data_IF_557252294182
#
_entry.id   IF_557252294182
#
_cell.length_a   1.000
_cell.length_b   1.000
_cell.length_c   1.000
_cell.angle_alpha   90.00
_cell.angle_beta   90.00
_cell.angle_gamma   90.00
#
_symmetry.space_group_name_H-M   'P 1'
#
loop_
_entity.id
_entity.type
_entity.pdbx_description
1 polymer ?
#
# COMPACT_ATOMS: atom_id res chain seq x y z
N UNK A 1 1.04 -4.32 24.55
CA UNK A 1 0.80 -3.96 24.65
C UNK A 1 0.64 -3.15 23.63
N UNK A 2 0.97 -2.71 23.56
CA UNK A 2 1.14 -2.24 23.12
C UNK A 2 0.81 -2.15 21.94
N UNK A 3 0.49 -2.59 21.49
CA UNK A 3 0.52 -3.01 20.23
C UNK A 3 -0.49 -2.78 19.53
N UNK A 4 -1.36 -1.82 20.07
CA UNK A 4 -2.90 -1.33 19.22
C UNK A 4 -1.87 -0.78 18.64
N UNK A 5 -1.48 0.56 19.28
CA UNK A 5 -0.99 1.54 18.31
C UNK A 5 -0.30 1.09 17.10
N UNK A 6 0.25 -0.21 16.72
CA UNK A 6 1.11 -0.21 15.45
C UNK A 6 -0.09 -0.49 14.74
N UNK A 7 -1.00 -0.80 15.20
CA UNK A 7 -2.42 -1.45 13.80
C UNK A 7 -3.29 -0.12 13.36
N UNK A 8 -2.54 1.16 13.72
CA UNK A 8 -2.91 2.23 13.41
C UNK A 8 -2.36 2.86 12.11
N UNK A 9 -1.28 2.28 11.38
CA UNK A 9 0.18 2.77 10.77
C UNK A 9 -0.70 2.32 9.93
N UNK A 10 -0.79 3.37 8.98
CA UNK A 10 -1.06 2.81 6.96
C UNK A 10 -0.18 2.54 6.13
N UNK A 11 0.34 1.40 5.47
CA UNK A 11 1.62 1.93 4.41
C UNK A 11 0.80 1.46 3.35
N UNK A 12 1.51 1.97 2.19
CA UNK A 12 1.05 1.87 0.81
C UNK A 12 2.65 1.02 0.26
N UNK A 13 2.36 0.35 -0.93
CA UNK A 13 3.36 -0.19 -1.27
C UNK A 13 2.81 -0.45 -2.92
N UNK A 14 3.73 0.27 -3.50
CA UNK A 14 3.65 -0.08 -5.05
C UNK A 14 4.44 -0.93 -5.39
N UNK A 15 4.09 -1.68 -6.85
CA UNK A 15 4.47 -2.65 -6.97
C UNK A 15 4.88 -3.69 -6.00
N UNK A 16 3.20 -4.35 -5.85
CA UNK A 16 3.48 -5.08 -4.39
C UNK A 16 2.91 -6.99 -5.11
N UNK A 17 2.92 -7.16 -6.42
CA UNK A 17 2.22 -7.93 -6.42
C UNK A 17 3.08 -9.52 -6.75
N UNK A 18 4.60 -9.03 -6.74
CA UNK A 18 5.73 -10.10 -6.79
C UNK A 18 7.22 -9.58 -6.46
N UNK A 19 7.89 -10.24 -6.35
CA UNK A 19 8.99 -9.74 -6.41
C UNK A 19 9.13 -8.61 -4.93
N UNK A 20 10.33 -8.08 -4.59
CA UNK A 20 10.64 -7.79 -3.38
C UNK A 20 9.42 -6.62 -2.88
N UNK A 21 8.42 -6.11 -3.91
CA UNK A 21 7.74 -5.43 -3.20
C UNK A 21 6.29 -5.93 -2.46
N UNK A 22 5.87 -7.39 -2.96
CA UNK A 22 5.05 -8.84 -2.17
C UNK A 22 6.13 -8.77 -0.88
N UNK A 23 7.50 -8.88 -0.69
CA UNK A 23 7.98 -9.09 0.84
C UNK A 23 8.23 -7.99 1.69
N UNK A 24 7.85 -6.55 0.58
CA UNK A 24 7.87 -5.71 1.42
C UNK A 24 6.05 -5.48 2.08
N UNK A 25 5.76 -5.55 1.45
CA UNK A 25 4.27 -5.65 1.92
C UNK A 25 3.91 -6.72 2.68
N UNK A 26 4.24 -7.93 2.74
CA UNK A 26 3.99 -9.18 3.71
C UNK A 26 4.89 -8.65 5.41
N UNK A 27 5.83 -8.06 4.86
CA UNK A 27 6.67 -7.86 6.06
C UNK A 27 5.81 -6.49 6.91
N UNK A 28 5.31 -5.69 6.12
CA UNK A 28 4.59 -4.84 7.07
C UNK A 28 3.01 -5.02 7.60
N UNK A 29 2.90 -5.85 7.08
CA UNK A 29 1.63 -6.55 7.47
C UNK A 29 1.52 -7.79 8.98
N UNK A 30 2.89 -8.33 8.48
CA UNK A 30 3.51 -8.87 9.96
C UNK A 30 3.63 -8.24 11.19
N UNK A 31 4.02 -6.78 10.52
CA UNK A 31 4.13 -5.99 11.60
C UNK A 31 3.09 -5.25 12.26
N UNK A 32 2.18 -5.80 11.85
CA UNK A 32 0.99 -4.57 12.29
C UNK A 32 0.49 -3.76 11.65
N UNK A 33 1.38 -3.60 10.56
CA UNK A 33 0.53 -2.04 9.07
C UNK A 33 -1.04 -2.35 8.85
N UNK A 34 -1.54 -1.51 8.55
CA UNK A 34 -2.53 -1.81 7.57
C UNK A 34 -1.72 -1.50 6.11
N UNK A 35 -1.62 -1.97 5.02
CA UNK A 35 -1.00 -2.53 3.89
C UNK A 35 -1.65 -2.58 2.58
N UNK A 36 -1.72 -0.91 2.10
CA UNK A 36 -2.40 -1.10 1.01
C UNK A 36 -1.47 -1.35 -0.46
N UNK A 37 -1.45 -2.34 -0.69
CA UNK A 37 -0.53 -2.88 -2.11
C UNK A 37 -0.99 -2.80 -3.45
N UNK A 38 -0.22 -2.24 -4.78
CA UNK A 38 -0.90 -1.75 -5.56
C UNK A 38 -0.47 -3.02 -6.81
N UNK A 39 -0.96 -3.25 -7.77
CA UNK A 39 -0.24 -3.70 -8.82
C UNK A 39 -0.69 -3.43 -9.96
N UNK A 40 -0.45 -3.16 -11.80
CA UNK A 40 -0.58 -3.00 -12.78
C UNK A 40 -2.11 -3.86 -13.15
N UNK A 41 -2.47 -4.39 -12.62
CA UNK A 41 -3.74 -5.36 -13.15
C UNK A 41 -4.85 -5.60 -12.21
N UNK A 42 -6.04 -6.36 -12.72
CA UNK A 42 -6.63 -6.51 -11.67
C UNK A 42 -6.44 -7.90 -10.88
N UNK A 43 -6.05 -8.95 -11.68
CA UNK A 43 -5.31 -9.87 -10.97
C UNK A 43 -4.15 -9.88 -10.23
N UNK A 44 -3.19 -8.63 -10.14
CA UNK A 44 -2.28 -8.71 -9.51
C UNK A 44 -2.92 -8.34 -8.49
N UNK A 45 -3.74 -6.62 -8.25
CA UNK A 45 -4.47 -6.61 -6.95
C UNK A 45 -4.99 -7.51 -6.13
N UNK A 46 -5.41 -8.82 -6.93
CA UNK A 46 -6.28 -9.74 -6.38
C UNK A 46 -5.70 -10.52 -5.51
N UNK A 47 -4.36 -10.92 -6.65
CA UNK A 47 -3.19 -11.58 -5.69
C UNK A 47 -2.60 -11.24 -4.27
N UNK A 48 -2.32 -9.87 -4.38
CA UNK A 48 -1.93 -8.85 -3.15
C UNK A 48 -3.40 -8.90 -1.96
N UNK A 49 -4.31 -8.89 -2.77
CA UNK A 49 -5.24 -9.21 -1.45
C UNK A 49 -5.09 -10.64 -1.15
N UNK A 50 -4.97 -11.40 -1.45
CA UNK A 50 -5.42 -12.98 -0.91
C UNK A 50 -3.99 -13.39 -0.21
N UNK A 51 -2.49 -12.67 -0.44
CA UNK A 51 -1.45 -12.74 0.23
C UNK A 51 -1.73 -12.20 1.74
N UNK A 52 -2.32 -11.20 1.67
CA UNK A 52 -2.57 -10.22 2.87
C UNK A 52 -3.88 -10.58 3.33
N UNK A 53 -4.37 -11.82 3.41
CA UNK A 53 -6.02 -11.81 3.46
C UNK A 53 -5.82 -12.32 5.04
N UNK A 54 -4.81 -12.73 5.18
CA UNK A 54 -4.86 -13.04 7.01
C UNK A 54 -4.45 -12.01 7.85
N UNK A 55 -4.23 -10.51 7.54
CA UNK A 55 -3.63 -9.58 8.49
C UNK A 55 -4.90 -8.51 8.01
N UNK A 56 -5.51 -8.04 9.44
CA UNK A 56 -6.18 -7.00 9.18
C UNK A 56 -6.05 -5.80 8.53
N UNK A 57 -7.10 -4.94 7.77
CA UNK A 57 -6.56 -3.42 7.10
C UNK A 57 -5.94 -3.96 6.07
N UNK A 58 -5.81 -5.20 5.27
CA UNK A 58 -5.10 -5.21 4.08
C UNK A 58 -5.51 -5.20 2.80
N UNK A 59 -5.08 -4.53 2.17
CA UNK A 59 -5.36 -5.08 0.43
C UNK A 59 -4.80 -4.75 -0.72
N UNK A 60 -5.31 -5.03 -1.58
CA UNK A 60 -4.85 -4.95 -2.81
C UNK A 60 -5.68 -3.69 -3.70
N UNK A 61 -5.07 -2.82 -4.75
CA UNK A 61 -5.13 -2.15 -5.46
C UNK A 61 -4.56 -1.97 -6.59
N UNK A 62 -5.78 -1.91 -7.67
CA UNK A 62 -5.03 -1.46 -9.23
C UNK A 62 -4.91 -0.35 -9.52
N UNK A 63 -3.44 0.10 -9.87
CA UNK A 63 -2.92 1.27 -9.96
C UNK A 63 -1.98 1.56 -10.38
N UNK A 64 -2.13 2.05 -11.71
CA UNK A 64 -0.94 2.59 -12.58
C UNK A 64 0.03 3.76 -12.04
N UNK A 65 1.52 3.90 -11.36
CA UNK A 65 1.67 4.99 -11.19
C UNK A 65 2.19 5.78 -12.04
N UNK A 66 2.07 5.61 -13.03
CA UNK A 66 2.17 7.00 -13.95
C UNK A 66 1.16 7.71 -14.34
N UNK A 67 0.24 7.64 -13.49
CA UNK A 67 -1.24 8.38 -13.92
C UNK A 67 -1.48 9.29 -12.52
N UNK A 68 -1.08 10.55 -12.43
CA UNK A 68 -0.83 11.27 -11.39
C UNK A 68 -2.37 11.85 -10.47
N UNK A 69 -3.36 11.07 -11.38
CA UNK A 69 -4.79 11.61 -10.63
C UNK A 69 -5.27 10.20 -10.27
N UNK A 70 -5.26 8.95 -10.90
CA UNK A 70 -5.17 8.07 -9.64
C UNK A 70 -4.41 7.27 -8.70
N UNK A 71 -3.03 8.55 -8.69
CA UNK A 71 -2.20 8.10 -7.45
C UNK A 71 -2.96 9.04 -6.32
N UNK A 72 -3.74 9.71 -7.00
CA UNK A 72 -4.08 11.16 -6.01
C UNK A 72 -5.01 10.59 -5.49
N UNK A 73 -6.16 9.85 -6.22
CA UNK A 73 -7.38 9.36 -6.05
C UNK A 73 -7.28 8.10 -5.09
N UNK A 74 -6.05 7.35 -5.17
CA UNK A 74 -5.90 6.54 -4.14
C UNK A 74 -6.00 6.85 -2.87
N UNK A 75 -4.80 7.86 -2.96
CA UNK A 75 -3.58 8.33 -1.90
C UNK A 75 -5.59 8.98 -0.98
N UNK A 76 -6.45 9.57 -1.53
CA UNK A 76 -7.34 10.20 -0.69
C UNK A 76 -8.04 9.31 0.24
N UNK A 77 -8.67 8.31 -1.10
CA UNK A 77 -9.32 7.11 -0.38
C UNK A 77 -8.47 6.52 1.16
N UNK A 78 -7.40 6.26 0.80
CA UNK A 78 -6.75 5.39 2.19
C UNK A 78 -6.63 6.34 3.12
N UNK A 79 -6.06 8.25 2.99
CA UNK A 79 -6.73 8.54 4.54
C UNK A 79 -8.21 8.84 4.96
N UNK A 80 -9.02 8.53 3.47
CA UNK A 80 -10.87 8.71 4.39
C UNK A 80 -10.75 7.18 5.14
N UNK A 81 -10.48 6.03 4.43
CA UNK A 81 -10.88 5.10 4.63
C UNK A 81 -10.07 4.15 5.98
N UNK A 82 -8.77 4.23 6.24
CA UNK A 82 -7.97 4.12 6.94
C UNK A 82 -7.24 5.03 8.15
N UNK A 83 -7.76 6.48 7.85
CA UNK A 83 -7.34 7.45 8.75
C UNK A 83 -6.07 8.37 8.67
N UNK A 84 -5.42 7.82 7.60
CA UNK A 84 -4.04 8.38 7.24
C UNK A 84 -3.41 7.32 6.64
N UNK A 85 -2.02 8.06 5.54
CA UNK A 85 -0.98 7.44 5.37
C UNK A 85 0.00 7.75 5.37
N UNK A 86 1.13 6.66 6.22
CA UNK A 86 2.17 7.20 7.00
C UNK A 86 3.29 6.72 6.86
N UNK A 87 3.12 5.34 5.80
CA UNK A 87 4.66 5.03 4.55
C UNK A 87 4.32 4.89 3.56
N UNK A 88 4.99 5.10 2.52
CA UNK A 88 5.18 4.79 1.73
C UNK A 88 6.20 4.18 0.71
N UNK A 89 6.32 3.31 0.03
CA UNK A 89 7.29 2.21 -0.41
C UNK A 89 7.10 2.35 -1.99
N UNK A 90 7.97 3.19 -2.84
CA UNK A 90 7.59 3.28 -4.22
C UNK A 90 8.63 2.41 -5.00
N UNK A 91 7.99 0.95 -4.63
CA UNK A 91 8.89 0.04 -5.59
C UNK A 91 8.74 -0.34 -6.82
N UNK A 92 7.62 0.75 -7.04
CA UNK A 92 7.49 0.73 -8.47
C UNK A 92 8.12 1.25 -9.51
N UNK A 93 8.63 1.78 -9.07
CA UNK A 93 9.90 2.57 -9.22
C UNK A 93 10.36 4.23 -10.29
N UNK A 94 9.04 4.28 -10.48
CA UNK A 94 8.43 5.61 -11.16
C UNK A 94 8.83 6.41 -10.95
N UNK A 95 8.39 7.20 -10.35
CA UNK A 95 8.43 8.46 -9.82
C UNK A 95 8.78 8.98 -9.22
N UNK A 96 9.37 9.02 -8.68
CA UNK A 96 10.22 9.56 -7.82
C UNK A 96 9.56 10.47 -6.97
N UNK A 97 9.93 11.74 -6.67
CA UNK A 97 9.80 12.77 -5.97
C UNK A 97 8.28 13.06 -5.94
N UNK A 98 7.17 12.59 -6.69
CA UNK A 98 5.62 13.04 -6.85
C UNK A 98 5.06 12.24 -5.60
N UNK A 99 5.67 11.43 -5.65
CA UNK A 99 4.82 10.27 -4.40
C UNK A 99 5.36 10.77 -2.84
N UNK A 100 7.02 11.21 -3.19
CA UNK A 100 7.05 11.04 -1.49
C UNK A 100 6.61 12.68 -1.50
N UNK A 101 6.06 13.26 -2.19
CA UNK A 101 5.94 15.13 -1.29
C UNK A 101 4.39 14.55 -0.94
N UNK A 102 3.56 13.41 -1.81
CA UNK A 102 2.09 13.61 -0.82
C UNK A 102 2.17 12.85 0.21
N UNK A 103 3.49 12.19 0.65
CA UNK A 103 3.72 11.42 2.18
C UNK A 103 3.07 13.18 2.97
N UNK A 104 2.95 12.65 3.98
CA UNK A 104 2.63 13.78 5.31
C UNK A 104 2.13 13.08 5.84
#
# INVERSE_FOLDING_TARGET
MTDSTKTSQVALVTGASRGIGAAIALELAVRGYQVVGTATTDEGAARIGQALAAYPGCRGANLNVNDAAAVEALIDGIVKQQGGLHVLVNNAGITRDTLAMRMK
#
